data_IF_864785532881
#
_entry.id   IF_864785532881
#
_cell.length_a   1.000
_cell.length_b   1.000
_cell.length_c   1.000
_cell.angle_alpha   90.00
_cell.angle_beta   90.00
_cell.angle_gamma   90.00
#
_symmetry.space_group_name_H-M   'P 1'
#
loop_
_entity.id
_entity.type
_entity.pdbx_description
1 polymer ?
#
# COMPACT_ATOMS: atom_id res chain seq x y z
N UNK A 1 -18.48 -25.00 3.85
CA UNK A 1 -19.80 -24.51 4.11
C UNK A 1 -18.95 -23.16 3.57
N UNK A 2 -19.58 -22.61 2.11
CA UNK A 2 -18.99 -21.43 1.36
C UNK A 2 -19.31 -19.94 2.82
N UNK A 3 -18.60 -19.14 3.03
CA UNK A 3 -19.24 -18.33 3.81
C UNK A 3 -20.01 -17.51 3.46
N UNK A 4 -21.43 -16.96 4.05
CA UNK A 4 -22.54 -16.27 3.58
C UNK A 4 -21.61 -14.63 3.85
N UNK A 5 -21.25 -14.16 2.60
CA UNK A 5 -20.36 -12.85 2.91
C UNK A 5 -21.94 -11.73 2.39
N UNK A 6 -21.92 -11.03 3.38
CA UNK A 6 -22.88 -9.82 3.81
C UNK A 6 -22.79 -8.81 2.44
N UNK A 7 -23.65 -8.24 2.29
CA UNK A 7 -23.49 -7.25 0.76
C UNK A 7 -22.05 -6.59 1.30
N UNK A 8 -22.14 -6.09 2.84
CA UNK A 8 -21.03 -4.97 2.95
C UNK A 8 -19.70 -5.75 2.86
N UNK A 9 -19.37 -7.20 3.09
CA UNK A 9 -18.57 -7.55 3.32
C UNK A 9 -17.99 -7.50 1.25
N UNK A 10 -18.87 -7.92 0.45
CA UNK A 10 -19.10 -7.71 -0.86
C UNK A 10 -18.38 -6.42 -1.45
N UNK A 11 -19.03 -5.80 -0.85
CA UNK A 11 -18.32 -4.28 -1.36
C UNK A 11 -16.92 -3.99 -0.96
N UNK A 12 -16.83 -4.17 0.39
CA UNK A 12 -15.47 -3.99 0.90
C UNK A 12 -14.20 -4.49 -0.14
N UNK A 13 -14.83 -6.09 -0.53
CA UNK A 13 -13.65 -7.10 -1.00
C UNK A 13 -13.46 -6.47 -2.37
N UNK A 14 -14.55 -5.94 -3.31
CA UNK A 14 -14.81 -5.58 -4.23
C UNK A 14 -14.05 -4.05 -4.57
N UNK A 15 -13.89 -3.40 -3.18
CA UNK A 15 -13.28 -1.82 -3.10
C UNK A 15 -11.66 -1.82 -2.64
N UNK A 16 -11.24 -2.75 -1.88
CA UNK A 16 -9.33 -3.45 -1.27
C UNK A 16 -9.12 -4.49 -2.55
N UNK A 17 -9.32 -5.12 -3.02
CA UNK A 17 -8.92 -5.95 -4.01
C UNK A 17 -9.25 -6.40 -5.00
N UNK A 18 -10.55 -5.31 -6.01
CA UNK A 18 -10.91 -5.20 -7.60
C UNK A 18 -11.53 -6.89 -7.34
N UNK A 19 -12.34 -7.55 -6.11
CA UNK A 19 -13.04 -9.05 -6.46
C UNK A 19 -14.77 -9.07 -6.77
N UNK A 20 -15.20 -9.50 -7.48
CA UNK A 20 -16.12 -9.62 -7.63
C UNK A 20 -16.61 -11.18 -8.07
N UNK A 21 -16.99 -11.77 -6.84
CA UNK A 21 -16.82 -13.40 -6.46
C UNK A 21 -15.56 -14.14 -6.21
N UNK A 22 -15.37 -14.80 -6.21
CA UNK A 22 -14.42 -15.69 -5.89
C UNK A 22 -13.00 -15.39 -6.69
N UNK A 23 -11.62 -15.07 -6.97
CA UNK A 23 -10.83 -14.82 -7.47
C UNK A 23 -10.34 -16.08 -8.47
N UNK A 24 -9.57 -16.02 -9.55
CA UNK A 24 -8.32 -16.90 -9.97
C UNK A 24 -7.53 -16.85 -9.52
N UNK A 25 -6.92 -18.23 -9.04
CA UNK A 25 -5.26 -18.47 -8.59
C UNK A 25 -5.35 -18.57 -7.25
N UNK A 26 -3.97 -18.43 -6.60
CA UNK A 26 -4.11 -18.33 -5.65
C UNK A 26 -4.52 -17.18 -4.67
N UNK A 27 -5.42 -17.40 -3.19
CA UNK A 27 -6.35 -16.89 -2.56
C UNK A 27 -6.05 -16.90 -0.82
N UNK A 28 -6.43 -16.27 -0.01
CA UNK A 28 -6.32 -16.08 1.06
C UNK A 28 -7.28 -15.16 2.15
N UNK A 29 -8.88 -14.97 2.00
CA UNK A 29 -9.32 -14.31 2.32
C UNK A 29 -9.93 -14.52 3.65
N UNK A 30 -9.36 -13.15 4.74
CA UNK A 30 -9.83 -13.47 6.04
C UNK A 30 -11.10 -12.58 6.25
N UNK A 31 -11.80 -12.79 7.22
CA UNK A 31 -12.71 -11.52 8.08
C UNK A 31 -12.98 -12.02 9.50
N UNK A 32 -12.66 -10.35 9.96
CA UNK A 32 -12.90 -10.77 11.80
C UNK A 32 -11.94 -11.14 12.06
N UNK A 33 -10.30 -11.40 11.77
CA UNK A 33 -9.28 -12.51 12.43
C UNK A 33 -9.74 -13.77 12.13
N UNK A 34 -9.97 -14.17 11.53
CA UNK A 34 -10.68 -15.35 11.44
C UNK A 34 -10.57 -15.54 9.40
N UNK A 35 -10.16 -17.06 9.18
CA UNK A 35 -10.15 -17.23 7.81
C UNK A 35 -11.42 -18.03 7.29
N UNK A 36 -11.88 -17.01 6.20
CA UNK A 36 -12.89 -17.47 5.34
C UNK A 36 -12.47 -18.28 4.64
N UNK A 37 -11.85 -18.39 3.15
CA UNK A 37 -12.01 -19.24 2.36
C UNK A 37 -9.92 -19.22 2.02
N UNK A 38 -9.22 -20.54 1.74
CA UNK A 38 -7.89 -20.33 1.49
C UNK A 38 -7.96 -21.23 0.02
N UNK A 39 -7.23 -20.76 -1.17
CA UNK A 39 -7.06 -22.13 -2.30
C UNK A 39 -5.56 -21.42 -2.07
N UNK A 40 -4.38 -22.55 -2.84
CA UNK A 40 -3.54 -22.71 -3.15
C UNK A 40 -3.85 -22.95 -4.99
N UNK A 41 -2.59 -22.30 -5.70
CA UNK A 41 -2.18 -23.15 -7.35
C UNK A 41 -1.29 -24.55 -7.04
N UNK A 42 -0.52 -24.46 -8.38
CA UNK A 42 -0.14 -25.38 -8.65
C UNK A 42 1.14 -24.76 -7.70
N UNK A 43 1.40 -23.47 -8.37
CA UNK A 43 2.90 -23.67 -8.06
C UNK A 43 3.09 -22.31 -7.13
N UNK A 44 1.93 -21.76 -6.29
CA UNK A 44 1.23 -21.39 -5.21
C UNK A 44 0.88 -21.78 -3.86
N UNK A 45 2.34 -22.29 -3.29
CA UNK A 45 1.49 -22.82 -2.14
C UNK A 45 1.11 -21.40 -0.48
N UNK A 46 0.11 -21.67 -0.01
CA UNK A 46 -0.53 -21.00 1.16
C UNK A 46 -0.54 -21.59 2.41
N UNK A 47 0.18 -21.52 3.68
CA UNK A 47 0.51 -22.65 4.65
C UNK A 47 0.05 -21.53 5.78
N UNK A 48 -0.44 -21.76 7.02
CA UNK A 48 -0.81 -20.85 7.90
C UNK A 48 0.65 -21.16 8.96
N UNK A 49 1.22 -19.69 9.41
CA UNK A 49 2.56 -19.99 10.05
C UNK A 49 2.31 -20.40 11.10
N UNK A 50 3.02 -21.42 12.19
CA UNK A 50 3.40 -21.91 13.42
C UNK A 50 3.74 -21.26 14.24
N UNK A 51 4.38 -19.53 14.44
CA UNK A 51 5.33 -19.07 15.14
C UNK A 51 4.44 -17.54 15.45
N UNK A 52 3.89 -17.29 14.21
CA UNK A 52 3.12 -15.69 14.18
C UNK A 52 1.86 -16.23 13.76
N UNK A 53 0.59 -15.18 14.36
CA UNK A 53 -0.93 -15.19 13.61
C UNK A 53 -0.18 -14.70 12.15
N UNK A 54 -0.70 -15.64 10.85
CA UNK A 54 -1.20 -15.40 9.76
C UNK A 54 -0.36 -16.17 8.26
N UNK A 55 -0.11 -16.29 7.68
CA UNK A 55 0.39 -16.71 6.47
C UNK A 55 2.11 -17.01 5.61
N UNK A 56 2.53 -18.14 5.42
CA UNK A 56 3.38 -18.25 4.51
C UNK A 56 2.98 -18.78 3.68
N UNK A 57 3.66 -17.51 1.84
CA UNK A 57 2.91 -17.49 1.02
C UNK A 57 4.29 -18.42 0.09
N UNK A 58 4.26 -19.41 -0.27
CA UNK A 58 5.40 -19.75 -1.29
C UNK A 58 5.38 -20.16 -2.62
N UNK A 59 6.01 -18.95 -3.59
CA UNK A 59 5.82 -19.14 -5.08
C UNK A 59 6.80 -19.47 -5.73
N UNK A 60 6.76 -21.04 -6.57
CA UNK A 60 8.19 -21.92 -6.71
C UNK A 60 8.83 -21.08 -8.08
N UNK A 61 10.04 -21.08 -8.09
CA UNK A 61 11.03 -20.77 -8.96
C UNK A 61 10.08 -21.15 -10.67
N UNK A 62 10.60 -19.97 -11.22
CA UNK A 62 9.68 -19.61 -12.85
C UNK A 62 8.53 -19.91 -12.74
N UNK A 63 7.98 -19.38 -11.77
CA UNK A 63 5.99 -18.89 -12.25
C UNK A 63 5.85 -18.01 -12.64
N UNK A 64 5.13 -17.85 -13.48
CA UNK A 64 4.82 -16.64 -14.47
C UNK A 64 3.36 -16.35 -14.51
N UNK A 65 3.10 -15.45 -14.50
CA UNK A 65 1.56 -15.11 -14.81
C UNK A 65 0.41 -15.44 -14.10
N UNK A 66 0.79 -15.33 -12.36
CA UNK A 66 0.04 -16.01 -11.76
C UNK A 66 -0.29 -14.45 -10.95
N UNK A 67 -1.69 -14.85 -10.30
CA UNK A 67 -1.84 -13.78 -9.05
C UNK A 67 -2.64 -14.27 -7.99
N UNK A 68 -1.60 -13.59 -6.73
CA UNK A 68 -2.45 -14.08 -5.39
C UNK A 68 -2.91 -13.14 -4.64
N UNK A 69 -4.42 -13.55 -4.31
CA UNK A 69 -5.45 -12.41 -3.18
C UNK A 69 -5.24 -12.66 -2.10
N UNK A 70 -4.63 -11.73 -1.09
CA UNK A 70 -5.06 -11.71 0.23
C UNK A 70 -5.72 -10.77 0.81
N UNK A 71 -7.24 -10.37 0.51
CA UNK A 71 -7.75 -9.03 1.14
C UNK A 71 -7.71 -9.41 2.40
N UNK A 72 -8.18 -8.73 3.59
CA UNK A 72 -9.01 -8.72 5.11
C UNK A 72 -9.72 -7.87 5.25
N UNK A 73 -11.06 -8.14 5.52
CA UNK A 73 -12.29 -7.43 6.05
C UNK A 73 -12.56 -7.54 7.53
N UNK A 74 -13.05 -5.94 8.02
CA UNK A 74 -13.18 -6.15 9.37
C UNK A 74 -14.73 -5.65 9.69
N UNK A 75 -15.45 -6.16 10.02
CA UNK A 75 -16.79 -5.49 10.18
C UNK A 75 -17.57 -5.47 11.36
N UNK A 76 -16.81 -6.37 12.51
CA UNK A 76 -16.74 -6.74 13.44
C UNK A 76 -15.79 -5.18 14.69
N UNK A 77 -16.77 -5.07 15.45
CA UNK A 77 -16.40 -3.53 16.31
C UNK A 77 -15.74 -4.26 17.27
N UNK A 78 -14.82 -3.47 17.62
CA UNK A 78 -14.10 -3.39 19.32
C UNK A 78 -13.13 -4.93 18.74
N UNK A 79 -12.36 -5.13 17.58
CA UNK A 79 -11.90 -5.78 17.30
C UNK A 79 -10.06 -5.01 17.20
N UNK A 80 -9.28 -5.69 17.36
CA UNK A 80 -7.63 -5.66 16.92
C UNK A 80 -7.27 -7.28 15.98
N UNK A 81 -6.67 -6.96 15.34
CA UNK A 81 -6.20 -7.79 14.41
C UNK A 81 -4.78 -7.62 14.00
N UNK A 82 -3.79 -8.75 14.21
CA UNK A 82 -2.39 -8.40 13.79
C UNK A 82 -2.58 -9.56 12.87
N UNK A 83 -1.30 -9.38 12.06
CA UNK A 83 -1.16 -10.81 10.91
C UNK A 83 0.18 -10.42 10.08
N UNK A 84 0.99 -11.49 10.29
CA UNK A 84 2.23 -11.72 9.74
C UNK A 84 2.06 -12.72 7.99
N UNK A 85 2.12 -12.06 7.31
CA UNK A 85 2.57 -12.41 6.12
C UNK A 85 3.82 -12.66 5.34
N UNK A 86 4.23 -13.33 5.17
CA UNK A 86 5.61 -13.84 4.70
C UNK A 86 5.42 -14.38 3.01
N UNK A 87 6.06 -13.74 1.92
CA UNK A 87 6.12 -13.93 1.08
C UNK A 87 7.47 -14.60 0.17
N UNK A 88 7.52 -15.65 -0.11
CA UNK A 88 8.64 -16.86 -0.28
C UNK A 88 8.56 -16.65 -2.15
N UNK A 89 9.08 -16.02 -2.57
CA UNK A 89 9.13 -15.92 -4.30
C UNK A 89 10.22 -15.93 -4.94
N UNK A 90 10.34 -17.39 -5.25
CA UNK A 90 11.31 -17.79 -5.94
C UNK A 90 12.47 -17.33 -6.97
N UNK A 91 13.20 -17.85 -7.17
CA UNK A 91 13.85 -17.22 -8.74
C UNK A 91 13.22 -17.45 -10.14
N UNK A 92 13.42 -16.31 -10.56
CA UNK A 92 12.85 -16.16 -12.19
C UNK A 92 11.67 -16.05 -12.40
N UNK A 93 10.69 -15.75 -10.99
CA UNK A 93 9.03 -15.39 -10.99
C UNK A 93 9.14 -14.50 -11.91
N UNK A 94 7.61 -14.10 -12.11
CA UNK A 94 6.62 -12.83 -13.16
C UNK A 94 5.19 -13.32 -12.13
N UNK A 95 5.05 -12.51 -11.12
CA UNK A 95 3.38 -12.92 -10.16
C UNK A 95 3.34 -11.54 -9.67
N UNK A 96 1.66 -11.33 -9.42
CA UNK A 96 1.14 -9.96 -9.40
C UNK A 96 0.65 -10.71 -7.72
N UNK A 97 0.50 -9.83 -6.76
CA UNK A 97 0.14 -9.63 -5.19
C UNK A 97 -1.14 -8.87 -4.74
N UNK A 98 -2.21 -9.19 -5.28
CA UNK A 98 -3.14 -7.96 -4.63
C UNK A 98 -3.27 -8.13 -2.72
N UNK A 99 -3.62 -7.73 -1.99
CA UNK A 99 -3.41 -7.18 -0.83
C UNK A 99 -4.98 -6.40 -0.49
N UNK A 100 -5.68 -6.35 0.94
CA UNK A 100 -6.00 -4.95 0.72
C UNK A 100 -6.64 -5.11 2.04
N UNK A 101 -7.00 -4.10 2.79
CA UNK A 101 -7.59 -4.31 4.23
C UNK A 101 -9.04 -3.08 4.36
N UNK A 102 -9.74 -3.64 4.40
CA UNK A 102 -10.93 -3.10 4.89
C UNK A 102 -11.62 -2.59 6.17
N UNK A 103 -12.02 -1.82 6.62
CA UNK A 103 -12.90 -1.81 8.03
C UNK A 103 -14.39 -0.65 7.62
N UNK A 104 -15.14 -1.49 8.31
CA UNK A 104 -16.38 -1.19 8.46
C UNK A 104 -16.66 -1.33 9.44
N UNK A 105 -17.52 0.13 10.39
CA UNK A 105 -17.32 0.61 11.93
C UNK A 105 -18.07 1.18 12.20
N UNK A 106 -19.66 0.59 12.76
CA UNK A 106 -20.80 1.41 12.89
C UNK A 106 -20.95 1.63 15.06
N UNK A 107 -19.94 1.19 15.41
CA UNK A 107 -20.03 1.12 16.55
C UNK A 107 -18.69 2.43 17.41
N UNK A 108 -18.94 2.82 18.84
CA UNK A 108 -18.00 3.50 19.41
C UNK A 108 -16.54 3.10 19.65
N UNK A 109 -16.48 1.64 19.62
CA UNK A 109 -15.19 1.18 20.07
C UNK A 109 -14.22 0.68 18.30
N UNK A 110 -13.26 1.42 18.95
CA UNK A 110 -12.13 1.31 17.60
C UNK A 110 -12.31 0.05 17.45
N UNK A 111 -11.82 0.10 15.96
CA UNK A 111 -11.66 -1.30 15.31
C UNK A 111 -10.33 -1.34 13.86
N UNK A 112 -9.27 -2.45 14.73
CA UNK A 112 -7.81 -2.13 14.25
C UNK A 112 -7.20 -3.35 13.74
N UNK A 113 -6.58 -3.11 12.55
CA UNK A 113 -6.14 -4.10 11.39
C UNK A 113 -4.84 -4.01 11.02
N UNK A 114 -3.46 -4.60 11.45
CA UNK A 114 -2.06 -4.32 10.99
C UNK A 114 -2.07 -5.71 10.58
N UNK A 115 -1.46 -5.87 9.00
CA UNK A 115 -1.24 -6.10 8.05
C UNK A 115 0.52 -6.10 8.15
N UNK A 116 1.45 -6.94 8.41
CA UNK A 116 2.70 -7.21 8.78
C UNK A 116 2.91 -7.70 7.26
N UNK A 117 3.96 -7.42 6.69
CA UNK A 117 3.86 -8.22 5.11
C UNK A 117 5.96 -7.99 5.06
N UNK A 118 6.10 -9.52 4.87
CA UNK A 118 7.40 -9.58 4.51
C UNK A 118 7.39 -10.14 3.06
N UNK A 119 8.86 -9.75 1.98
CA UNK A 119 8.84 -9.84 0.99
C UNK A 119 10.47 -10.67 0.85
N UNK A 120 10.46 -11.75 0.20
CA UNK A 120 11.91 -12.23 -0.56
C UNK A 120 11.91 -12.33 -1.69
N UNK A 121 12.19 -11.62 -2.04
CA UNK A 121 12.25 -11.42 -4.16
C UNK A 121 13.37 -11.89 -4.36
N UNK A 122 13.71 -13.81 -4.88
CA UNK A 122 14.15 -14.04 -5.15
C UNK A 122 15.28 -13.48 -7.00
N UNK A 123 16.07 -14.40 -7.57
CA UNK A 123 16.97 -13.71 -8.39
C UNK A 123 16.16 -13.31 -9.37
N UNK A 124 16.19 -12.77 -10.58
CA UNK A 124 16.04 -12.52 -11.48
C UNK A 124 14.08 -11.98 -11.70
N UNK A 125 13.42 -12.01 -10.36
CA UNK A 125 12.20 -11.79 -10.48
C UNK A 125 11.50 -10.84 -10.50
N UNK A 126 10.21 -10.62 -11.27
CA UNK A 126 9.54 -9.44 -10.98
C UNK A 126 8.35 -9.84 -10.31
N UNK A 127 7.98 -9.07 -9.74
CA UNK A 127 6.94 -8.45 -8.32
C UNK A 127 6.14 -7.14 -8.59
N UNK A 128 4.51 -7.83 -8.78
CA UNK A 128 4.16 -6.59 -8.78
C UNK A 128 2.80 -6.99 -7.39
N UNK A 129 3.16 -5.67 -6.64
CA UNK A 129 2.21 -5.77 -5.18
C UNK A 129 1.26 -4.44 -5.49
N UNK A 130 0.07 -4.87 -5.38
CA UNK A 130 -1.20 -3.41 -4.88
C UNK A 130 -1.52 -3.78 -3.92
N UNK A 131 -1.42 -2.73 -2.77
CA UNK A 131 -1.71 -2.54 -1.75
C UNK A 131 -3.28 -1.92 -1.52
N UNK A 132 -4.24 -2.22 -0.97
CA UNK A 132 -5.47 -0.87 -0.87
C UNK A 132 -6.19 -0.91 0.55
N UNK A 133 -6.04 0.01 0.94
CA UNK A 133 -6.50 0.47 2.32
C UNK A 133 -7.82 1.23 2.15
N UNK A 134 -8.63 0.89 2.54
CA UNK A 134 -10.38 1.58 3.16
C UNK A 134 -11.36 1.26 4.34
N UNK A 135 -11.48 2.52 4.95
CA UNK A 135 -12.49 2.75 6.10
C UNK A 135 -13.44 3.12 5.66
N UNK A 136 -14.72 2.54 6.09
CA UNK A 136 -15.73 2.88 6.14
C UNK A 136 -17.17 2.73 7.48
N UNK A 137 -18.17 3.63 7.26
CA UNK A 137 -19.43 3.42 8.74
C UNK A 137 -19.55 4.54 9.30
N UNK A 138 -20.87 4.55 9.71
CA UNK A 138 -21.49 5.70 10.38
C UNK A 138 -21.16 5.72 11.99
N UNK A 139 -20.17 4.81 12.78
CA UNK A 139 -19.39 4.88 13.75
C UNK A 139 -18.60 5.84 14.19
N UNK A 140 -18.66 6.42 15.78
CA UNK A 140 -17.29 7.41 16.26
C UNK A 140 -16.09 6.71 16.35
N UNK A 141 -16.35 5.03 16.29
CA UNK A 141 -15.14 4.14 17.06
C UNK A 141 -14.15 4.87 15.86
N UNK A 142 -12.65 4.33 16.00
CA UNK A 142 -11.84 4.43 14.96
C UNK A 142 -11.31 3.64 14.02
N UNK A 143 -11.07 3.67 12.86
CA UNK A 143 -10.88 2.48 11.87
C UNK A 143 -9.70 2.75 11.61
N UNK A 144 -8.80 1.73 12.47
CA UNK A 144 -7.05 1.94 12.42
C UNK A 144 -6.53 1.19 11.67
N UNK A 145 -5.72 1.66 11.00
CA UNK A 145 -4.54 0.31 10.11
C UNK A 145 -3.27 0.82 9.96
N UNK A 146 -2.67 -0.17 10.79
CA UNK A 146 -0.99 -0.05 10.52
C UNK A 146 -0.06 -1.03 9.87
N UNK A 147 -0.20 -0.21 8.98
CA UNK A 147 0.61 -1.80 7.70
C UNK A 147 1.66 -1.68 7.85
N UNK A 148 2.96 -2.46 7.76
CA UNK A 148 3.80 -2.75 7.90
C UNK A 148 4.57 -3.77 6.81
N UNK A 149 5.33 -2.97 5.60
CA UNK A 149 5.92 -3.83 4.43
C UNK A 149 7.72 -4.16 4.38
N UNK A 150 8.28 -5.28 4.76
CA UNK A 150 9.23 -5.30 4.12
C UNK A 150 9.54 -5.91 3.16
N UNK A 151 10.77 -5.22 2.61
CA UNK A 151 11.14 -6.25 0.88
C UNK A 151 12.53 -6.09 0.84
N UNK A 152 12.59 -7.78 0.32
CA UNK A 152 14.55 -7.58 0.53
C UNK A 152 14.82 -8.33 -0.64
N UNK A 153 15.22 -7.86 -1.81
CA UNK A 153 15.56 -7.79 -2.88
C UNK A 153 16.75 -8.21 -3.59
N UNK A 154 16.83 -9.61 -4.16
CA UNK A 154 18.16 -10.47 -4.91
C UNK A 154 18.35 -9.71 -5.30
N UNK A 155 19.87 -10.16 -6.15
CA UNK A 155 20.24 -10.04 -7.68
C UNK A 155 19.47 -9.94 -8.55
N UNK A 156 19.07 -8.68 -9.41
CA UNK A 156 18.65 -8.58 -10.96
C UNK A 156 16.91 -8.43 -10.49
N UNK A 157 16.50 -9.13 -9.29
CA UNK A 157 15.25 -8.56 -9.02
C UNK A 157 14.53 -7.25 -9.29
N UNK A 158 12.76 -7.17 -9.66
CA UNK A 158 12.55 -6.17 -9.71
C UNK A 158 11.06 -5.95 -8.80
N UNK A 159 10.52 -5.04 -8.30
CA UNK A 159 9.85 -4.81 -7.20
C UNK A 159 9.00 -3.35 -7.63
N UNK A 160 7.66 -3.40 -8.41
CA UNK A 160 6.68 -2.94 -8.01
C UNK A 160 5.62 -2.04 -7.25
N UNK A 161 5.22 -1.63 -6.56
CA UNK A 161 4.54 -1.56 -5.33
C UNK A 161 3.60 -0.35 -5.09
N UNK A 162 2.41 -1.00 -5.20
CA UNK A 162 1.41 0.84 -5.27
C UNK A 162 0.69 0.51 -3.96
N UNK A 163 0.92 1.15 -2.95
CA UNK A 163 0.52 1.58 -1.81
C UNK A 163 -0.55 2.47 -1.48
N UNK A 164 -2.13 2.07 -1.62
CA UNK A 164 -3.00 3.31 -1.50
C UNK A 164 -3.83 3.30 -0.62
N UNK A 165 -4.03 4.40 0.02
CA UNK A 165 -5.14 4.40 1.22
C UNK A 165 -6.21 5.56 0.53
N UNK A 166 -7.38 4.71 0.24
CA UNK A 166 -8.23 5.05 -0.67
C UNK A 166 -8.60 6.28 0.25
N UNK A 167 -9.42 5.89 1.25
CA UNK A 167 -10.44 6.52 2.22
C UNK A 167 -11.03 6.13 3.99
N UNK A 168 -10.97 7.21 4.78
CA UNK A 168 -11.80 6.62 5.90
C UNK A 168 -11.27 6.06 6.70
N UNK A 169 -9.96 6.22 6.98
CA UNK A 169 -9.00 5.17 8.14
C UNK A 169 -9.10 6.61 8.43
N UNK A 170 -9.22 6.35 10.30
CA UNK A 170 -9.33 7.35 10.99
C UNK A 170 -7.54 7.82 11.45
N UNK A 171 -6.97 6.50 11.38
CA UNK A 171 -5.82 6.95 12.17
C UNK A 171 -4.57 5.69 11.42
N UNK A 172 -3.41 6.02 10.89
CA UNK A 172 -2.60 4.99 10.12
C UNK A 172 -1.18 5.45 10.66
N UNK A 173 -0.06 4.54 10.77
CA UNK A 173 1.08 4.20 10.99
C UNK A 173 1.75 3.19 9.77
N UNK A 174 1.87 3.67 8.96
CA UNK A 174 2.66 3.06 7.84
C UNK A 174 4.35 2.72 7.68
N UNK A 175 5.07 1.90 7.49
CA UNK A 175 6.66 1.64 7.95
C UNK A 175 6.68 0.62 6.60
N UNK A 176 7.26 1.26 5.41
CA UNK A 176 7.99 0.09 4.53
C UNK A 176 9.50 0.30 4.66
N UNK A 177 10.09 -0.68 4.48
CA UNK A 177 11.26 -1.28 5.08
C UNK A 177 12.02 -1.85 3.15
N UNK A 178 12.88 -1.54 2.94
CA UNK A 178 13.40 -2.09 1.78
C UNK A 178 14.97 -2.53 1.58
N UNK A 179 15.61 -3.48 1.04
CA UNK A 179 16.90 -3.54 1.23
C UNK A 179 16.98 -4.55 -0.50
N UNK A 180 18.14 -3.84 -1.24
CA UNK A 180 18.11 -4.02 -3.02
C UNK A 180 19.33 -4.49 -2.82
N UNK A 181 19.89 -5.91 -3.57
CA UNK A 181 21.29 -6.78 -3.84
C UNK A 181 21.23 -5.87 -5.16
N UNK A 182 22.19 -6.17 -5.94
CA UNK A 182 22.89 -5.93 -6.94
C UNK A 182 21.84 -5.98 -8.23
N UNK A 183 22.10 -4.89 -9.49
CA UNK A 183 21.00 -4.63 -10.11
C UNK A 183 19.55 -4.54 -9.99
N UNK A 184 19.10 -4.56 -8.51
CA UNK A 184 17.76 -4.96 -8.10
C UNK A 184 16.66 -3.68 -8.47
N UNK A 185 15.64 -3.50 -8.53
CA UNK A 185 14.81 -2.32 -8.97
C UNK A 185 13.79 -1.95 -8.30
N UNK A 186 14.01 -1.44 -7.54
CA UNK A 186 12.27 -0.93 -6.75
C UNK A 186 11.16 0.40 -7.38
N UNK A 187 9.96 0.03 -7.62
CA UNK A 187 9.38 1.46 -7.33
C UNK A 187 8.15 1.48 -6.73
N UNK A 188 8.03 2.41 -5.56
CA UNK A 188 7.22 2.34 -4.89
C UNK A 188 6.34 3.41 -4.93
N UNK A 189 5.23 3.04 -5.67
CA UNK A 189 4.29 4.48 -5.33
C UNK A 189 2.87 4.14 -4.48
N UNK A 190 2.98 5.72 -3.53
CA UNK A 190 2.43 5.90 -2.27
C UNK A 190 1.55 6.70 -2.56
N UNK A 191 0.01 6.46 -2.93
CA UNK A 191 -1.55 7.30 -2.89
C UNK A 191 -2.09 7.42 -2.04
N UNK A 192 -2.43 8.13 -0.83
CA UNK A 192 -3.00 8.72 0.07
C UNK A 192 -3.98 9.46 0.18
N UNK A 193 -5.35 9.49 0.55
CA UNK A 193 -6.32 10.65 0.85
C UNK A 193 -6.65 9.92 2.56
N UNK A 194 -6.45 11.27 2.88
CA UNK A 194 -6.98 11.66 4.02
C UNK A 194 -8.00 13.13 4.43
N UNK A 195 -9.52 12.95 5.20
CA UNK A 195 -10.22 13.78 5.38
C UNK A 195 -10.78 14.15 6.79
N UNK A 196 -11.19 14.72 7.32
CA UNK A 196 -11.97 15.21 8.16
C UNK A 196 -10.83 15.46 9.66
N UNK A 197 -10.72 14.90 10.33
CA UNK A 197 -9.76 15.29 11.68
C UNK A 197 -8.79 13.58 11.43
N UNK A 198 -8.71 13.16 10.35
CA UNK A 198 -7.83 11.97 10.31
C UNK A 198 -6.86 12.00 10.12
N UNK A 199 -5.65 10.96 10.64
CA UNK A 199 -4.02 11.26 10.85
C UNK A 199 -3.26 10.38 10.15
N UNK A 200 -2.24 10.24 9.19
CA UNK A 200 -1.61 9.33 8.63
C UNK A 200 -0.09 9.71 8.72
N UNK A 201 0.33 8.85 9.07
CA UNK A 201 1.94 8.85 8.97
C UNK A 201 2.46 7.83 7.66
N UNK A 202 3.54 7.93 7.18
CA UNK A 202 4.42 7.18 6.39
C UNK A 202 5.47 7.37 6.60
N UNK A 203 6.36 6.37 7.01
CA UNK A 203 7.79 6.10 7.20
C UNK A 203 8.13 5.18 6.46
N UNK A 204 9.22 5.32 5.15
CA UNK A 204 9.84 4.77 4.21
C UNK A 204 11.11 4.59 4.84
N UNK A 205 11.71 3.27 5.09
CA UNK A 205 13.32 3.16 4.92
C UNK A 205 13.94 2.25 3.64
N UNK A 206 14.71 2.94 2.63
CA UNK A 206 15.05 1.65 1.67
C UNK A 206 16.79 1.75 1.42
N UNK A 207 17.64 0.94 1.56
CA UNK A 207 18.54 0.78 1.55
C UNK A 207 19.00 -0.26 0.47
N UNK A 208 19.72 0.70 0.10
CA UNK A 208 20.67 0.21 -1.90
C UNK A 208 21.86 -0.34 -1.58
N UNK A 209 22.01 -1.46 -1.40
CA UNK A 209 23.33 -2.61 -0.76
C UNK A 209 23.94 -3.04 -1.96
N UNK A 210 23.51 -3.03 -3.20
CA UNK A 210 24.20 -3.58 -4.45
C UNK A 210 24.42 -2.56 -5.69
N UNK A 211 25.59 -2.83 -6.17
CA UNK A 211 26.30 -2.19 -7.42
C UNK A 211 24.85 -2.10 -8.21
N UNK A 212 24.69 -0.91 -9.09
CA UNK A 212 23.30 -0.76 -10.53
C UNK A 212 22.34 -1.60 -9.83
N UNK A 213 22.26 -1.23 -8.62
CA UNK A 213 20.60 -0.87 -7.85
C UNK A 213 20.04 0.15 -8.39
N UNK A 214 18.86 0.14 -7.73
CA UNK A 214 17.78 1.62 -8.08
C UNK A 214 16.37 1.72 -7.57
N UNK A 215 16.24 3.03 -6.98
CA UNK A 215 15.05 2.91 -6.24
C UNK A 215 14.28 4.12 -6.75
N UNK A 216 12.96 4.29 -7.28
CA UNK A 216 11.91 4.93 -7.50
C UNK A 216 11.29 5.32 -6.29
N UNK A 217 10.90 6.12 -5.05
CA UNK A 217 9.98 6.92 -4.76
C UNK A 217 9.07 7.82 -5.50
N UNK A 218 7.78 6.83 -5.26
CA UNK A 218 7.09 8.22 -5.98
C UNK A 218 5.71 8.73 -4.49
N UNK A 219 5.43 9.34 -3.86
CA UNK A 219 4.31 9.62 -3.14
C UNK A 219 3.29 10.96 -4.14
N UNK A 220 1.82 10.75 -3.70
CA UNK A 220 0.90 11.41 -3.99
C UNK A 220 0.07 11.45 -3.44
N UNK A 221 -0.07 12.36 -2.66
CA UNK A 221 -0.85 12.63 -0.98
C UNK A 221 -2.10 14.10 -1.28
N UNK A 222 -3.59 13.74 -0.84
CA UNK A 222 -4.62 15.03 -0.62
C UNK A 222 -4.86 14.25 0.48
N UNK A 223 -4.78 15.73 1.31
CA UNK A 223 -4.91 16.53 2.88
C UNK A 223 -6.59 17.07 2.62
N UNK A 224 -7.50 17.03 3.37
CA UNK A 224 -8.63 17.56 3.40
C UNK A 224 -8.80 18.25 5.02
N UNK A 225 -9.93 18.80 4.92
CA UNK A 225 -10.45 19.22 6.21
C UNK A 225 -9.31 19.67 6.80
N UNK A 226 -9.82 18.90 8.45
CA UNK A 226 -8.41 18.96 9.46
C UNK A 226 -7.34 18.01 9.34
N UNK A 227 -7.25 17.61 8.48
CA UNK A 227 -6.60 15.89 8.16
C UNK A 227 -5.19 16.05 8.37
N UNK A 228 -3.74 15.05 9.14
CA UNK A 228 -2.82 15.95 9.45
C UNK A 228 -1.98 14.76 8.36
N UNK A 229 -1.13 14.46 7.40
CA UNK A 229 -0.21 13.41 6.85
C UNK A 229 1.10 13.80 7.25
N UNK A 230 2.08 12.85 7.67
CA UNK A 230 3.27 13.14 7.85
C UNK A 230 4.09 11.89 6.77
N UNK A 231 5.16 12.73 6.11
CA UNK A 231 5.65 11.56 4.72
C UNK A 231 7.29 11.65 5.19
N UNK A 232 7.77 10.59 5.63
CA UNK A 232 8.93 11.14 6.01
C UNK A 232 9.91 9.47 5.34
N UNK A 233 10.71 9.60 4.32
CA UNK A 233 10.87 8.44 3.18
C UNK A 233 12.63 8.75 3.66
N UNK A 234 13.46 7.68 4.10
CA UNK A 234 14.80 7.70 4.31
C UNK A 234 15.23 6.58 2.81
N UNK A 235 16.26 7.15 1.87
CA UNK A 235 17.29 6.30 1.38
C UNK A 235 18.30 6.45 1.18
N UNK A 236 19.39 5.32 1.40
CA UNK A 236 20.28 5.38 1.64
C UNK A 236 21.09 4.67 0.49
N UNK A 237 21.49 5.07 0.01
CA UNK A 237 22.75 4.50 -1.00
C UNK A 237 24.00 4.28 -0.72
N UNK A 238 24.40 2.78 -0.64
CA UNK A 238 25.20 2.57 -0.06
C UNK A 238 26.63 1.85 -0.93
N UNK A 239 26.35 1.54 -2.67
CA UNK A 239 26.97 0.94 -3.65
C UNK A 239 26.61 2.15 -4.43
N UNK A 240 27.33 1.63 -5.70
CA UNK A 240 26.96 2.17 -7.01
C UNK A 240 25.67 2.17 -7.63
N UNK A 241 24.54 3.26 -7.14
CA UNK A 241 23.61 3.32 -7.23
C UNK A 241 22.78 4.47 -7.80
N UNK A 242 21.52 4.11 -8.23
CA UNK A 242 20.59 5.31 -8.31
C UNK A 242 18.80 5.50 -7.12
N UNK A 243 19.01 7.01 -7.00
CA UNK A 243 17.61 6.77 -6.09
C UNK A 243 16.91 8.06 -6.69
N UNK A 244 15.60 7.86 -6.71
CA UNK A 244 15.16 9.18 -7.01
C UNK A 244 13.41 9.41 -6.16
N UNK A 245 13.02 10.10 -5.14
CA UNK A 245 12.01 10.38 -4.23
C UNK A 245 11.42 11.62 -4.43
N UNK A 246 10.29 11.99 -4.90
CA UNK A 246 8.83 12.30 -5.52
C UNK A 246 8.17 12.54 -4.54
N UNK A 247 8.07 13.66 -4.32
CA UNK A 247 6.68 13.58 -2.97
C UNK A 247 5.76 14.67 -3.61
N UNK A 248 4.96 14.78 -4.06
CA UNK A 248 4.03 15.83 -4.15
C UNK A 248 2.45 15.52 -3.01
N UNK A 249 2.31 16.88 -2.51
CA UNK A 249 0.71 17.06 -1.81
C UNK A 249 -0.25 18.20 -2.38
N UNK A 250 -1.75 17.70 -2.56
CA UNK A 250 -2.15 18.50 -2.15
C UNK A 250 -3.18 19.05 -0.84
N UNK A 251 -3.36 20.51 -0.46
CA UNK A 251 -3.86 20.52 0.55
C UNK A 251 -5.14 21.24 0.49
N UNK A 252 -6.20 21.20 0.91
CA UNK A 252 -7.28 21.50 1.18
C UNK A 252 -7.77 21.81 2.35
N UNK A 253 -8.86 23.13 2.41
CA UNK A 253 -9.63 23.47 4.04
C UNK A 253 -8.35 23.75 4.90
N UNK A 254 -8.22 23.44 6.32
CA UNK A 254 -7.11 23.36 7.06
C UNK A 254 -6.28 22.48 7.19
N UNK A 255 -6.22 21.25 6.35
CA UNK A 255 -5.20 19.86 6.43
C UNK A 255 -4.08 20.66 6.49
N UNK A 256 -2.97 19.33 7.30
CA UNK A 256 -1.84 19.81 7.26
C UNK A 256 -1.03 18.76 6.63
N UNK A 257 0.06 19.08 5.62
CA UNK A 257 1.00 17.73 5.03
C UNK A 257 2.39 18.10 6.00
N UNK A 258 3.18 17.45 6.35
CA UNK A 258 4.40 17.33 6.69
C UNK A 258 5.51 16.57 5.90
N UNK A 259 6.20 17.22 4.70
CA UNK A 259 7.52 16.16 4.18
C UNK A 259 8.20 16.17 5.16
N UNK A 260 9.28 14.85 5.24
CA UNK A 260 10.37 14.62 6.09
C UNK A 260 11.53 14.09 5.16
N UNK A 261 11.92 14.35 4.10
CA UNK A 261 12.47 13.21 2.89
C UNK A 261 14.07 13.44 3.83
N UNK A 262 14.44 11.97 3.35
CA UNK A 262 16.01 12.20 3.87
C UNK A 262 16.52 11.46 2.41
N UNK A 263 17.65 11.92 2.09
CA UNK A 263 18.70 11.22 1.26
C UNK A 263 20.02 10.90 2.16
N UNK A 264 20.44 10.11 1.96
CA UNK A 264 21.84 9.74 2.70
C UNK A 264 23.04 9.02 1.72
N UNK A 265 23.95 9.59 1.21
CA UNK A 265 24.70 9.06 0.11
C UNK A 265 26.37 8.33 0.98
N UNK A 266 26.07 7.14 1.03
CA UNK A 266 27.31 6.50 1.35
C UNK A 266 28.53 5.44 0.66
N UNK A 267 28.16 5.87 -0.43
CA UNK A 267 28.97 5.91 -1.94
C UNK A 267 29.19 6.99 -2.30
N UNK A 268 30.62 7.13 -3.16
CA UNK A 268 31.00 8.13 -3.80
C UNK A 268 30.03 8.05 -5.32
N UNK A 269 29.73 6.73 -5.41
CA UNK A 269 28.91 6.58 -6.84
C UNK A 269 27.78 6.09 -6.77
N UNK A 270 27.20 7.07 -5.62
CA UNK A 270 25.82 7.20 -5.45
C UNK A 270 24.98 8.12 -5.94
N UNK A 271 24.24 8.14 -6.90
CA UNK A 271 23.43 9.48 -7.49
C UNK A 271 21.96 8.97 -6.62
N UNK A 272 22.00 10.10 -5.50
CA UNK A 272 20.64 10.04 -5.31
C UNK A 272 19.84 11.59 -5.13
N UNK A 273 18.34 11.33 -5.50
CA UNK A 273 17.82 12.84 -6.33
C UNK A 273 16.43 13.17 -5.13
N UNK A 274 15.99 13.98 -4.77
CA UNK A 274 14.76 14.57 -4.25
C UNK A 274 13.92 15.42 -4.43
N UNK A 275 13.11 15.54 -4.96
CA UNK A 275 11.79 16.77 -4.99
C UNK A 275 10.49 16.79 -4.22
N UNK A 276 9.98 18.05 -4.28
CA UNK A 276 8.81 17.84 -3.18
C UNK A 276 7.92 18.98 -3.45
N UNK A 277 6.69 19.02 -3.94
CA UNK A 277 6.10 19.82 -4.31
C UNK A 277 4.28 19.80 -3.36
N UNK A 278 4.16 20.93 -2.11
CA UNK A 278 3.14 20.93 -1.61
C UNK A 278 2.34 22.47 -1.98
N UNK A 279 1.01 22.32 -2.15
CA UNK A 279 -0.04 22.99 -3.15
C UNK A 279 -0.53 22.75 -3.10
N UNK A 280 -1.92 24.00 -2.97
CA UNK A 280 -3.44 23.52 -3.40
C UNK A 280 -3.74 23.31 -4.26
N UNK A 281 -5.18 22.87 -4.98
CA UNK A 281 -5.30 22.96 -6.32
C UNK A 281 -5.45 24.38 -7.27
N UNK A 282 -4.90 24.33 -8.10
CA UNK A 282 -5.36 25.35 -9.30
C UNK A 282 -6.49 25.71 -9.97
N UNK A 283 -6.55 26.81 -9.45
CA UNK A 283 -8.31 27.18 -9.14
C UNK A 283 -8.21 27.49 -10.50
N UNK A 284 -7.12 28.06 -11.32
CA UNK A 284 -7.45 27.86 -12.82
C UNK A 284 -8.45 26.77 -13.47
N UNK A 285 -7.66 25.65 -13.00
CA UNK A 285 -8.19 24.48 -13.62
C UNK A 285 -9.26 24.04 -13.57
N UNK A 286 -9.97 24.31 -12.08
CA UNK A 286 -11.02 24.02 -11.54
C UNK A 286 -12.41 25.21 -12.63
N UNK A 287 -12.01 26.44 -12.50
CA UNK A 287 -12.57 27.10 -13.35
C UNK A 287 -12.61 26.73 -14.75
N UNK A 288 -11.57 26.47 -15.44
CA UNK A 288 -12.03 25.87 -16.93
C UNK A 288 -12.61 24.45 -16.56
N UNK A 289 -12.69 23.36 -15.81
CA UNK A 289 -13.58 22.61 -15.97
C UNK A 289 -15.07 22.66 -15.75
N UNK A 290 -15.22 24.05 -14.95
CA UNK A 290 -16.84 24.25 -14.84
C UNK A 290 -16.86 25.47 -15.76
N UNK A 291 -15.97 25.85 -16.96
CA UNK A 291 -16.71 25.85 -18.11
C UNK A 291 -17.12 24.91 -19.27
N UNK A 292 -16.16 23.38 -19.15
CA UNK A 292 -17.03 22.54 -20.10
C UNK A 292 -17.93 21.76 -19.23
N UNK A 293 -18.97 22.70 -18.07
CA UNK A 293 -20.10 22.27 -17.54
C UNK A 293 -20.00 21.42 -16.18
N UNK A 294 -18.58 20.68 -15.23
CA UNK A 294 -18.73 20.52 -14.12
C UNK A 294 -19.40 21.49 -13.19
N UNK A 295 -19.34 21.18 -12.19
CA UNK A 295 -19.62 21.85 -10.77
C UNK A 295 -18.38 21.93 -10.35
N UNK A 296 -18.49 22.81 -9.47
CA UNK A 296 -17.25 23.30 -8.47
C UNK A 296 -16.35 21.56 -7.90
N UNK A 297 -17.79 21.15 -7.16
CA UNK A 297 -17.32 19.81 -6.28
C UNK A 297 -17.13 18.88 -7.59
N UNK A 298 -17.64 18.76 -8.89
CA UNK A 298 -17.51 17.54 -9.98
C UNK A 298 -15.53 17.79 -10.17
N UNK A 299 -15.82 19.23 -10.43
CA UNK A 299 -14.40 19.59 -10.88
C UNK A 299 -12.85 19.34 -9.81
N UNK A 300 -13.42 19.63 -9.02
CA UNK A 300 -12.15 19.42 -7.67
C UNK A 300 -12.42 17.72 -7.43
N UNK A 301 -12.95 16.76 -7.35
CA UNK A 301 -13.00 15.45 -7.95
C UNK A 301 -12.50 14.61 -8.78
N UNK A 302 -12.90 15.40 -10.25
CA UNK A 302 -11.69 15.38 -11.37
C UNK A 302 -10.05 15.46 -11.10
N UNK A 303 -9.95 16.56 -10.55
CA UNK A 303 -8.53 17.03 -10.27
C UNK A 303 -7.95 16.23 -9.13
N UNK A 304 -8.82 15.23 -8.29
CA UNK A 304 -8.27 14.47 -7.26
C UNK A 304 -8.32 13.16 -8.21
N UNK A 305 -9.15 12.98 -8.03
CA UNK A 305 -8.93 11.28 -9.58
C UNK A 305 -7.49 11.46 -10.76
N UNK A 306 -7.34 12.34 -11.21
CA UNK A 306 -6.09 12.44 -11.92
C UNK A 306 -5.10 12.38 -11.23
N UNK A 307 -5.07 13.57 -9.91
CA UNK A 307 -4.21 13.70 -9.18
C UNK A 307 -3.56 12.04 -8.44
N UNK A 308 -3.79 11.36 -7.89
CA UNK A 308 -4.04 10.28 -7.60
C UNK A 308 -4.00 9.21 -8.27
N UNK A 309 -4.25 9.67 -9.66
CA UNK A 309 -4.15 7.96 -10.66
C UNK A 309 -2.42 7.91 -11.45
#
# INVERSE_FOLDING_TARGET
MAVDLSPIDESLLAEIANIHGMPKGAFNIRKDGKLVERHSSANIEIATKTDNPGIDIRIKAGTKGETVYIPVIVTQAGLKDVVYNTFYIEDDCDVTIIAGCGIHNKSHQASEHDGIHTFYCGKNSHVKYVEKHYGEGTGTGERILNPVTNVIMEENSSCEMELTQLRGVSSTVRDTNAELGAGAKLVLTEKLLTHDDQVATSNMKVELKGDDSSVQVISRSVAQDNSKQIFNPLVIGEAQCRGHVQCDAIIMGKANVTAIPGIEAASEDALLVHEAAIGKIAGDQIVKLMTLGLTEEEAEQEILEDFLN
#
